data_IF_119924080932
#
_entry.id   IF_119924080932
#
_cell.length_a   1.000
_cell.length_b   1.000
_cell.length_c   1.000
_cell.angle_alpha   90.00
_cell.angle_beta   90.00
_cell.angle_gamma   90.00
#
_symmetry.space_group_name_H-M   'P 1'
#
loop_
_entity.id
_entity.type
_entity.pdbx_description
1 polymer ?
#
# COMPACT_ATOMS: atom_id res chain seq x y z
N UNK A 1 15.69 18.68 -30.13
CA UNK A 1 14.66 17.58 -30.11
C UNK A 1 14.85 16.82 -29.37
N UNK A 2 14.59 16.63 -28.14
CA UNK A 2 15.47 15.83 -27.13
C UNK A 2 14.47 15.04 -26.80
N UNK A 3 13.77 13.62 -26.91
CA UNK A 3 12.97 13.04 -26.97
C UNK A 3 12.99 12.80 -25.03
N UNK A 4 11.58 13.33 -25.14
CA UNK A 4 11.04 13.49 -23.36
C UNK A 4 11.12 12.18 -22.98
N UNK A 5 12.08 11.69 -21.18
CA UNK A 5 12.08 10.37 -20.84
C UNK A 5 10.63 10.53 -20.12
N UNK A 6 9.97 9.25 -20.24
CA UNK A 6 8.59 8.85 -20.24
C UNK A 6 8.47 8.39 -18.79
N UNK A 7 8.22 9.85 -17.92
CA UNK A 7 8.13 9.89 -16.34
C UNK A 7 7.53 8.40 -15.88
N UNK A 8 8.20 7.50 -15.46
CA UNK A 8 7.63 6.29 -14.92
C UNK A 8 6.43 6.62 -13.88
N UNK A 9 5.58 6.74 -14.64
CA UNK A 9 4.51 6.89 -13.35
C UNK A 9 4.63 6.14 -12.35
N UNK A 10 4.46 6.41 -11.45
CA UNK A 10 4.45 6.15 -10.01
C UNK A 10 3.40 5.67 -9.48
N UNK A 11 3.54 4.79 -8.76
CA UNK A 11 2.72 3.61 -8.41
C UNK A 11 1.67 4.10 -7.31
N UNK A 12 0.72 4.19 -7.50
CA UNK A 12 -0.29 4.20 -6.23
C UNK A 12 -0.30 3.64 -5.11
N UNK A 13 0.14 2.46 -5.42
CA UNK A 13 0.22 1.52 -4.08
C UNK A 13 1.19 0.15 -4.51
N UNK A 14 1.67 -0.20 -3.08
CA UNK A 14 2.58 -1.02 -2.92
C UNK A 14 1.76 -2.56 -2.99
N UNK A 15 2.25 -3.35 -3.38
CA UNK A 15 2.11 -4.59 -3.63
C UNK A 15 2.72 -5.88 -3.26
N UNK A 16 3.00 -6.71 -2.29
CA UNK A 16 3.82 -7.74 -1.63
C UNK A 16 3.14 -8.96 -1.51
N UNK A 17 3.81 -9.76 -1.87
CA UNK A 17 3.01 -11.35 -1.96
C UNK A 17 4.30 -12.04 -0.81
N UNK A 18 3.96 -12.39 0.48
CA UNK A 18 4.99 -13.43 1.25
C UNK A 18 3.88 -14.51 1.87
N UNK A 19 4.33 -15.58 1.11
CA UNK A 19 3.84 -16.71 0.98
C UNK A 19 2.64 -16.87 0.95
N UNK A 20 1.19 -17.20 1.84
CA UNK A 20 0.09 -17.46 1.52
C UNK A 20 -0.36 -15.66 1.35
N UNK A 21 0.11 -14.69 1.96
CA UNK A 21 -0.05 -13.33 2.01
C UNK A 21 -0.01 -12.38 0.89
N UNK A 22 -1.07 -12.01 0.88
CA UNK A 22 -0.56 -10.53 -0.50
C UNK A 22 -1.50 -9.11 0.84
N UNK A 23 -0.21 -8.16 1.07
CA UNK A 23 -0.19 -7.33 1.59
C UNK A 23 -0.42 -6.30 0.61
N UNK A 24 -1.43 -5.40 0.84
CA UNK A 24 -1.69 -4.12 -0.45
C UNK A 24 -2.34 -3.17 0.06
N UNK A 25 -1.03 -1.91 0.19
CA UNK A 25 -0.95 -0.52 0.59
C UNK A 25 -1.24 0.50 -0.23
N UNK A 26 -2.49 1.00 -0.15
CA UNK A 26 -2.13 2.40 -1.50
C UNK A 26 -2.71 3.50 -0.96
N UNK A 27 -1.99 4.40 -1.78
CA UNK A 27 -2.30 5.81 -1.03
C UNK A 27 -3.86 6.35 -2.26
N UNK A 28 -4.62 7.22 -1.49
CA UNK A 28 -5.75 7.67 -2.74
C UNK A 28 -5.55 9.28 -2.23
N UNK A 29 -6.39 10.04 -3.27
CA UNK A 29 -6.79 11.12 -2.77
C UNK A 29 -7.53 11.25 -1.61
N UNK A 30 -7.47 12.28 -0.76
CA UNK A 30 -8.18 11.94 0.55
C UNK A 30 -9.89 12.60 0.00
N UNK A 31 -11.07 11.84 0.34
CA UNK A 31 -12.74 11.98 0.06
C UNK A 31 -12.83 13.50 0.02
N UNK A 32 -13.45 14.37 -0.70
CA UNK A 32 -14.30 15.38 -0.24
C UNK A 32 -15.08 15.49 0.71
N UNK A 33 -15.74 14.36 1.49
CA UNK A 33 -16.67 14.29 2.57
C UNK A 33 -15.53 13.76 3.93
N UNK A 34 -14.21 14.00 4.14
CA UNK A 34 -13.43 13.68 5.28
C UNK A 34 -13.00 14.72 5.38
N UNK A 35 -13.70 15.62 6.47
CA UNK A 35 -13.04 17.01 6.97
C UNK A 35 -12.35 16.83 8.43
N UNK A 36 -12.29 16.07 8.80
CA UNK A 36 -11.42 15.92 9.95
C UNK A 36 -9.74 15.94 9.66
N UNK A 37 -9.43 15.48 9.01
CA UNK A 37 -7.83 15.55 8.52
C UNK A 37 -7.61 16.64 7.39
N UNK A 38 -6.49 17.59 7.42
CA UNK A 38 -6.41 18.70 6.51
C UNK A 38 -5.64 18.28 5.36
N UNK A 39 -4.71 17.00 5.17
CA UNK A 39 -4.10 16.08 4.35
C UNK A 39 -4.36 15.68 3.01
N UNK A 40 -4.00 15.55 2.08
CA UNK A 40 -4.32 15.88 0.65
C UNK A 40 -4.56 14.43 0.64
N UNK A 41 -3.98 13.50 1.08
CA UNK A 41 -3.91 12.04 0.93
C UNK A 41 -4.59 11.29 1.99
N UNK A 42 -5.39 9.73 1.64
CA UNK A 42 -5.82 8.97 2.72
C UNK A 42 -4.77 7.29 2.09
N UNK A 43 -4.27 6.79 3.11
CA UNK A 43 -4.49 5.66 3.26
C UNK A 43 -4.68 4.59 3.59
N UNK A 44 -4.63 3.53 2.34
CA UNK A 44 -5.24 1.95 2.91
C UNK A 44 -4.22 1.07 3.12
N UNK A 45 -3.86 0.06 4.20
CA UNK A 45 -3.42 -1.33 4.48
C UNK A 45 -4.46 -2.54 4.31
N UNK A 46 -4.12 -3.14 3.54
CA UNK A 46 -4.96 -4.57 3.28
C UNK A 46 -4.12 -5.58 3.37
N UNK A 47 -4.52 -6.93 3.99
CA UNK A 47 -3.38 -8.15 4.53
C UNK A 47 -4.63 -9.30 3.98
N UNK A 48 -4.35 -9.77 3.04
CA UNK A 48 -5.13 -10.90 2.73
C UNK A 48 -4.38 -12.27 2.44
N UNK A 49 -4.75 -13.75 2.78
CA UNK A 49 -4.63 -14.81 2.80
C UNK A 49 -5.04 -15.90 1.77
N UNK A 50 -4.40 -16.24 0.94
CA UNK A 50 -4.62 -17.03 -0.28
C UNK A 50 -4.96 -18.38 0.57
N UNK A 51 -6.42 -18.88 0.26
CA UNK A 51 -6.58 -20.55 1.14
C UNK A 51 -6.91 -21.05 -0.04
N UNK A 52 -6.35 -22.16 0.01
CA UNK A 52 -6.88 -23.38 -0.92
C UNK A 52 -8.04 -24.49 0.30
N UNK A 53 -8.93 -24.83 -0.84
CA UNK A 53 -9.76 -26.36 -0.22
C UNK A 53 -10.28 -25.96 1.35
N UNK A 54 -10.97 -24.26 1.77
CA UNK A 54 -11.52 -24.71 3.25
C UNK A 54 -12.81 -25.45 3.39
N UNK A 55 -13.64 -26.26 2.53
CA UNK A 55 -14.70 -27.11 2.94
C UNK A 55 -14.02 -28.71 2.46
N UNK A 56 -14.18 -29.26 3.54
CA UNK A 56 -13.73 -30.41 3.45
C UNK A 56 -13.76 -31.95 2.18
N UNK A 57 -13.38 -32.99 2.32
CA UNK A 57 -13.19 -34.09 1.51
C UNK A 57 -13.90 -34.22 0.40
N UNK A 58 -15.26 -33.91 0.93
CA UNK A 58 -16.77 -33.89 -0.49
C UNK A 58 -17.09 -32.55 -1.06
N UNK A 59 -16.36 -31.87 -0.78
CA UNK A 59 -16.47 -30.44 -1.70
C UNK A 59 -15.13 -29.37 -2.32
N UNK A 60 -14.05 -30.40 -2.65
CA UNK A 60 -12.74 -30.12 -2.65
C UNK A 60 -12.49 -29.34 -4.08
N UNK A 61 -13.89 -29.21 -5.30
CA UNK A 61 -13.64 -28.69 -6.26
C UNK A 61 -14.39 -27.03 -6.03
N UNK A 62 -14.48 -26.07 -5.10
CA UNK A 62 -14.41 -25.11 -4.68
C UNK A 62 -13.44 -24.36 -4.44
N UNK A 63 -13.26 -23.53 -5.22
CA UNK A 63 -11.97 -22.57 -6.32
C UNK A 63 -11.01 -21.89 -4.95
N UNK A 64 -9.80 -21.17 -5.13
CA UNK A 64 -9.17 -20.20 -4.65
C UNK A 64 -10.03 -19.16 -4.32
N UNK A 65 -10.18 -19.02 -2.80
CA UNK A 65 -10.51 -17.38 -2.55
C UNK A 65 -8.99 -16.87 -1.25
N UNK A 66 -9.20 -15.80 -1.18
CA UNK A 66 -8.58 -14.75 -0.43
C UNK A 66 -9.12 -14.30 0.49
N UNK A 67 -9.05 -14.59 1.87
CA UNK A 67 -9.45 -14.16 3.17
C UNK A 67 -8.97 -12.99 3.29
N UNK A 68 -9.99 -12.18 3.71
CA UNK A 68 -9.56 -10.69 4.46
C UNK A 68 -9.18 -10.91 5.71
N UNK A 69 -7.81 -10.53 6.13
CA UNK A 69 -7.20 -10.97 7.76
C UNK A 69 -7.19 -9.62 8.06
N UNK A 70 -6.59 -8.97 7.59
CA UNK A 70 -6.26 -6.98 8.28
C UNK A 70 -6.60 -5.91 7.06
N UNK A 71 -7.68 -5.14 7.56
CA UNK A 71 -7.99 -4.02 6.77
C UNK A 71 -7.83 -2.60 8.02
N UNK A 72 -6.98 -1.61 7.58
CA UNK A 72 -7.02 -0.15 7.88
C UNK A 72 -6.86 0.90 7.20
N UNK A 73 -7.30 2.36 7.79
CA UNK A 73 -7.51 3.33 6.58
C UNK A 73 -6.78 4.44 7.57
N UNK A 74 -5.80 5.11 7.13
CA UNK A 74 -5.20 6.14 7.77
C UNK A 74 -5.05 7.51 6.95
N UNK A 75 -5.50 8.30 7.48
CA UNK A 75 -5.76 9.74 7.13
C UNK A 75 -4.53 10.97 6.61
N UNK A 76 -3.38 10.23 7.44
CA UNK A 76 -2.07 10.74 6.81
C UNK A 76 -1.05 9.81 6.84
N UNK A 77 0.15 9.96 5.92
CA UNK A 77 1.14 9.03 5.67
C UNK A 77 2.09 8.68 7.67
N UNK A 78 2.17 9.43 7.95
CA UNK A 78 3.00 9.78 9.59
C UNK A 78 2.36 8.44 10.17
N UNK A 79 1.34 8.78 10.49
CA UNK A 79 0.24 7.60 11.14
C UNK A 79 0.22 6.26 10.67
N UNK A 80 0.25 5.89 8.93
CA UNK A 80 0.86 4.44 8.42
C UNK A 80 2.05 4.35 8.91
N UNK A 81 2.99 5.29 8.76
CA UNK A 81 4.65 4.51 9.48
C UNK A 81 4.95 4.39 10.63
N UNK A 82 3.36 5.17 11.87
CA UNK A 82 4.47 5.07 13.29
C UNK A 82 3.43 3.28 13.20
N UNK A 83 2.85 2.25 12.73
CA UNK A 83 2.04 1.36 13.39
C UNK A 83 2.41 0.23 12.05
N UNK A 84 2.85 0.32 10.50
CA UNK A 84 3.38 -0.56 9.97
C UNK A 84 3.67 -1.52 9.97
N UNK A 85 5.65 -1.15 10.72
CA UNK A 85 6.03 -2.37 11.46
C UNK A 85 5.67 -3.57 11.89
N UNK A 86 4.78 -2.88 13.35
CA UNK A 86 4.02 -4.19 14.70
C UNK A 86 2.95 -4.59 13.61
N UNK A 87 1.87 -3.99 12.62
CA UNK A 87 0.90 -4.76 12.13
C UNK A 87 2.02 -5.84 11.35
N UNK A 88 3.34 -5.35 10.16
CA UNK A 88 3.63 -6.90 9.63
C UNK A 88 4.21 -7.50 9.92
N UNK A 89 4.62 -7.18 11.49
CA UNK A 89 5.59 -8.06 12.18
C UNK A 89 4.15 -9.75 12.50
N UNK A 90 2.77 -9.30 12.90
CA UNK A 90 2.39 -10.40 12.38
C UNK A 90 1.94 -11.53 11.56
N UNK A 91 2.19 -11.12 10.76
CA UNK A 91 2.14 -11.86 9.38
C UNK A 91 3.80 -11.79 8.66
N UNK A 92 4.44 -11.49 9.18
CA UNK A 92 5.89 -11.78 8.26
C UNK A 92 6.56 -11.78 9.63
N UNK A 93 7.65 -12.72 9.57
CA UNK A 93 8.78 -12.86 10.95
C UNK A 93 10.28 -12.31 10.42
N UNK A 94 10.18 -12.14 8.90
CA UNK A 94 12.24 -11.48 8.31
C UNK A 94 11.80 -10.26 8.57
N UNK A 95 12.67 -9.72 9.07
CA UNK A 95 12.68 -8.36 9.31
C UNK A 95 13.15 -7.30 8.38
N UNK A 96 14.31 -8.17 7.46
CA UNK A 96 14.67 -7.47 6.08
C UNK A 96 13.52 -7.26 5.69
N UNK A 97 12.57 -8.20 5.56
CA UNK A 97 11.14 -8.31 4.61
C UNK A 97 10.41 -7.30 4.66
N UNK A 98 9.91 -6.87 6.32
CA UNK A 98 9.28 -6.06 6.94
C UNK A 98 10.01 -4.48 6.34
N UNK A 99 11.78 -4.48 6.52
CA UNK A 99 12.02 -3.13 6.14
C UNK A 99 11.82 -3.10 4.53
N UNK A 100 12.18 -4.00 3.96
CA UNK A 100 11.70 -3.54 2.09
C UNK A 100 10.08 -3.51 2.01
N UNK A 101 9.22 -3.58 2.61
CA UNK A 101 7.84 -3.12 2.61
C UNK A 101 7.84 -1.90 3.24
N UNK A 102 8.67 -1.33 4.29
CA UNK A 102 8.41 0.05 4.52
C UNK A 102 9.32 0.62 3.54
N UNK A 103 10.51 0.64 3.23
CA UNK A 103 11.06 1.53 1.91
C UNK A 103 10.25 1.36 0.38
N UNK A 104 9.67 0.45 0.56
CA UNK A 104 8.49 0.52 -0.53
C UNK A 104 7.40 1.51 -0.27
N UNK A 105 6.41 1.53 0.87
CA UNK A 105 5.57 2.40 0.80
C UNK A 105 6.08 3.68 1.00
N UNK A 106 6.96 3.96 1.51
CA UNK A 106 8.28 5.27 1.33
C UNK A 106 8.08 5.86 0.15
N UNK A 107 7.84 5.34 -0.46
CA UNK A 107 8.15 5.56 -2.02
C UNK A 107 6.91 6.04 -2.33
N UNK A 108 5.85 5.94 -1.38
CA UNK A 108 4.48 6.65 -1.84
C UNK A 108 4.21 7.92 -1.40
N UNK A 109 4.99 8.76 -0.37
CA UNK A 109 5.09 9.99 0.34
C UNK A 109 5.67 10.74 -0.56
N UNK A 110 7.10 10.13 -1.00
CA UNK A 110 7.89 11.16 -1.74
C UNK A 110 7.35 11.79 -3.38
N UNK A 111 6.14 11.01 -3.74
CA UNK A 111 5.59 11.41 -4.73
C UNK A 111 4.32 12.61 -5.23
N UNK A 112 4.81 13.32 -3.71
CA UNK A 112 3.66 14.38 -3.65
C UNK A 112 4.29 15.95 -4.11
N UNK A 113 4.85 16.00 -5.02
CA UNK A 113 5.88 17.37 -5.63
C UNK A 113 7.10 17.27 -4.61
N UNK A 114 8.02 16.66 -5.54
CA UNK A 114 9.80 17.48 -5.30
C UNK A 114 9.32 18.85 -5.62
N UNK A 115 9.47 19.46 -4.24
CA UNK A 115 9.77 21.19 -4.24
C UNK A 115 10.57 21.82 -4.98
N UNK A 116 11.70 21.30 -5.05
CA UNK A 116 12.70 21.49 -6.21
C UNK A 116 12.64 21.19 -7.64
N UNK A 117 11.58 20.69 -8.32
CA UNK A 117 11.21 20.07 -9.78
C UNK A 117 9.66 20.85 -9.66
N UNK A 118 8.65 21.69 -9.25
CA UNK A 118 7.77 22.77 -9.63
C UNK A 118 8.74 23.35 -10.48
N UNK A 119 8.53 23.02 -11.80
CA UNK A 119 8.65 23.98 -13.37
C UNK A 119 7.83 25.27 -12.88
N UNK A 120 8.69 26.38 -12.18
CA UNK A 120 8.10 27.66 -12.65
C UNK A 120 7.70 27.83 -13.87
N UNK A 121 6.47 27.60 -13.66
CA UNK A 121 5.49 27.73 -14.71
C UNK A 121 5.31 29.76 -14.17
N UNK A 122 6.46 30.62 -15.26
CA UNK A 122 6.23 31.81 -15.21
C UNK A 122 5.08 32.27 -15.27
N UNK A 123 4.30 33.64 -14.24
CA UNK A 123 3.72 35.06 -15.63
C UNK A 123 5.04 36.02 -15.07
#
# INVERSE_FOLDING_TARGET
MIKGKDKKKSPDYVKVIHNDYVITIGRHIRFSWVTHTDKDYMYFLYITRTEKNFIGKNTAHVGKFNVLCHQQTFYDYHRLMLVIEPILSEYILQSEKIFEICMLVQELEYQSGDPLHQETSGE
#
